data_IF_583705817967
#
_entry.id   IF_583705817967
#
_cell.length_a   1.000
_cell.length_b   1.000
_cell.length_c   1.000
_cell.angle_alpha   90.00
_cell.angle_beta   90.00
_cell.angle_gamma   90.00
#
_symmetry.space_group_name_H-M   'P 1'
#
loop_
_entity.id
_entity.type
_entity.pdbx_description
1 polymer ?
#
# COMPACT_ATOMS: atom_id res chain seq x y z
N UNK A 1 0.77 22.93 -22.40
CA UNK A 1 -0.24 22.40 -21.47
C UNK A 1 0.43 22.11 -20.24
N UNK A 2 0.26 22.80 -19.03
CA UNK A 2 1.14 22.10 -17.86
C UNK A 2 -0.34 21.45 -17.30
N UNK A 3 -0.05 20.02 -17.05
CA UNK A 3 -0.34 19.31 -16.04
C UNK A 3 -0.48 19.67 -14.40
N UNK A 4 -1.08 20.37 -13.87
CA UNK A 4 -0.68 20.20 -12.41
C UNK A 4 -1.09 18.91 -11.63
N UNK A 5 0.05 18.88 -11.36
CA UNK A 5 0.70 17.92 -10.28
C UNK A 5 -0.23 18.30 -9.45
N UNK A 6 -1.41 17.04 -8.81
CA UNK A 6 -1.92 16.75 -7.83
C UNK A 6 -1.14 16.33 -6.89
N UNK A 7 -0.13 17.05 -5.99
CA UNK A 7 0.38 16.40 -5.17
C UNK A 7 -0.17 16.04 -3.69
N UNK A 8 -0.86 14.98 -3.45
CA UNK A 8 -1.54 14.81 -2.04
C UNK A 8 -1.14 15.71 -1.03
N UNK A 9 -2.09 16.63 -0.07
CA UNK A 9 -1.57 17.28 0.89
C UNK A 9 -0.78 16.48 2.18
N UNK A 10 0.22 17.12 2.34
CA UNK A 10 0.70 16.44 3.70
C UNK A 10 -0.38 16.75 4.83
N UNK A 11 -1.49 17.21 4.78
CA UNK A 11 -2.84 16.63 5.54
C UNK A 11 -3.39 15.41 5.64
N UNK A 12 -3.57 15.14 4.10
CA UNK A 12 -3.63 13.43 3.85
C UNK A 12 -2.97 12.45 4.36
N UNK A 13 -1.41 12.26 4.12
CA UNK A 13 -0.63 11.56 4.94
C UNK A 13 -0.70 11.64 6.06
N UNK A 14 -0.45 12.68 6.77
CA UNK A 14 -1.19 12.49 8.94
C UNK A 14 -2.16 12.15 8.88
N UNK A 15 -3.18 12.13 8.24
CA UNK A 15 -4.33 11.27 8.59
C UNK A 15 -4.37 9.58 8.69
N UNK A 16 -3.36 9.52 7.74
CA UNK A 16 -3.52 8.09 7.42
C UNK A 16 -2.53 7.74 8.16
N UNK A 17 -1.02 7.89 8.54
CA UNK A 17 -0.43 7.74 9.80
C UNK A 17 -0.82 7.95 10.89
N UNK A 18 -1.78 8.81 11.35
CA UNK A 18 -2.80 8.68 12.87
C UNK A 18 -3.31 7.39 12.69
N UNK A 19 -4.19 7.65 11.73
CA UNK A 19 -5.27 6.27 11.74
C UNK A 19 -4.59 4.79 11.79
N UNK A 20 -3.48 4.27 11.00
CA UNK A 20 -2.58 3.51 10.94
C UNK A 20 -1.93 3.16 12.30
N UNK A 21 -1.43 4.09 13.25
CA UNK A 21 -0.84 4.13 14.52
C UNK A 21 -1.98 3.79 15.03
N UNK A 22 -3.03 4.12 15.10
CA UNK A 22 -4.05 3.94 16.35
C UNK A 22 -4.32 2.44 15.92
N UNK A 23 -4.76 1.56 14.51
CA UNK A 23 -4.82 0.44 14.58
C UNK A 23 -3.54 -0.52 15.50
N UNK A 24 -2.32 -0.26 15.01
CA UNK A 24 -1.56 -0.71 15.21
C UNK A 24 -1.32 -1.08 16.81
N UNK A 25 -1.64 -0.07 17.52
CA UNK A 25 -1.93 0.07 19.14
C UNK A 25 -2.93 -0.80 19.60
N UNK A 26 -4.34 -0.68 19.00
CA UNK A 26 -5.11 -1.70 18.84
C UNK A 26 -5.05 -2.74 18.98
N UNK A 27 -4.45 -3.48 18.39
CA UNK A 27 -4.00 -4.78 17.78
C UNK A 27 -3.16 -5.24 19.30
N UNK A 28 -2.20 -4.18 19.25
CA UNK A 28 -1.83 -4.71 20.97
C UNK A 28 -2.19 -4.63 22.25
N UNK A 29 -3.38 -3.94 22.65
CA UNK A 29 -4.59 -3.54 23.54
C UNK A 29 -4.34 -2.33 23.78
N UNK A 30 -3.34 -1.11 23.64
CA UNK A 30 -2.95 -0.06 23.76
C UNK A 30 -3.60 1.15 23.30
N UNK A 31 -4.03 2.25 24.23
CA UNK A 31 -4.72 3.41 24.21
C UNK A 31 -3.10 4.81 23.78
N UNK A 32 -3.56 5.21 22.97
CA UNK A 32 -2.82 6.51 22.25
C UNK A 32 -2.56 7.34 23.38
N UNK A 33 -3.79 7.74 24.62
CA UNK A 33 -3.76 8.48 25.60
C UNK A 33 -2.95 8.02 26.54
N UNK A 34 -2.51 6.43 26.72
CA UNK A 34 -1.47 5.76 28.38
C UNK A 34 -0.11 6.94 27.54
N UNK A 35 0.63 6.81 28.95
CA UNK A 35 2.14 6.71 28.40
C UNK A 35 2.90 6.08 27.74
N UNK A 36 2.62 4.96 27.90
CA UNK A 36 3.11 3.90 26.73
C UNK A 36 2.77 3.55 25.57
N UNK A 37 1.28 3.71 25.44
CA UNK A 37 0.87 4.35 24.01
C UNK A 37 1.35 5.17 23.26
N UNK A 38 1.42 6.59 23.61
CA UNK A 38 2.50 7.63 23.09
C UNK A 38 3.48 7.37 22.95
N UNK A 39 4.83 6.64 23.74
CA UNK A 39 5.64 6.16 23.73
C UNK A 39 6.04 5.43 22.35
N UNK A 40 5.26 4.49 21.84
CA UNK A 40 4.97 3.23 20.44
C UNK A 40 4.77 3.66 19.45
N UNK A 41 3.93 4.90 19.82
CA UNK A 41 3.15 5.76 18.77
C UNK A 41 4.53 6.27 17.89
N UNK A 42 5.47 6.86 19.00
CA UNK A 42 6.23 7.64 18.37
C UNK A 42 7.49 6.65 17.25
N UNK A 43 7.76 6.01 18.53
CA UNK A 43 8.74 4.69 17.86
C UNK A 43 7.91 4.40 16.46
N UNK A 44 6.93 3.96 15.65
CA UNK A 44 6.31 3.26 14.82
C UNK A 44 6.02 4.52 14.40
N UNK A 45 5.97 6.43 14.22
CA UNK A 45 5.42 6.94 13.26
C UNK A 45 6.32 6.99 12.34
N UNK A 46 7.84 6.80 12.46
CA UNK A 46 8.30 7.01 10.92
C UNK A 46 7.96 5.77 10.16
N UNK A 47 7.89 4.76 10.15
CA UNK A 47 8.06 4.01 9.18
C UNK A 47 6.41 3.61 8.73
N UNK A 48 5.47 3.85 9.54
CA UNK A 48 4.18 4.22 9.35
C UNK A 48 3.68 5.47 8.49
N UNK A 49 4.65 6.30 8.86
CA UNK A 49 4.33 7.13 7.91
C UNK A 49 5.21 7.48 6.71
N UNK A 50 6.23 6.49 6.14
CA UNK A 50 6.69 6.01 5.12
C UNK A 50 5.99 5.60 4.07
N UNK A 51 4.97 4.09 5.21
CA UNK A 51 3.38 3.61 4.37
C UNK A 51 2.66 4.10 4.19
N UNK A 52 2.51 5.37 4.64
CA UNK A 52 1.40 6.22 4.45
C UNK A 52 1.28 7.03 2.67
N UNK A 53 2.70 7.34 3.12
CA UNK A 53 3.10 8.10 1.78
C UNK A 53 3.20 7.08 0.71
N UNK A 54 3.27 5.90 0.72
CA UNK A 54 3.27 4.94 -0.30
C UNK A 54 2.18 4.72 -0.73
N UNK A 55 1.12 4.23 -0.02
CA UNK A 55 -0.71 4.32 0.03
C UNK A 55 -0.94 5.14 -0.86
N UNK A 56 -0.64 6.47 -0.54
CA UNK A 56 -1.09 7.59 -1.09
C UNK A 56 -0.98 7.75 -2.42
N UNK A 57 0.06 7.18 -2.71
CA UNK A 57 1.17 7.69 -4.09
C UNK A 57 0.64 6.17 -4.74
N UNK A 58 0.36 5.49 -3.96
CA UNK A 58 -0.42 4.10 -4.73
C UNK A 58 -1.98 4.92 -5.49
N UNK A 59 -2.95 5.37 -4.78
CA UNK A 59 -4.04 5.41 -4.79
C UNK A 59 -3.87 6.58 -6.27
N UNK A 60 -3.09 7.65 -5.96
CA UNK A 60 -2.78 8.60 -7.05
C UNK A 60 -2.54 7.77 -8.44
N UNK A 61 -1.58 7.12 -8.38
CA UNK A 61 -0.84 6.21 -9.80
C UNK A 61 -2.09 5.35 -10.23
N UNK A 62 -2.86 5.17 -9.51
CA UNK A 62 -3.96 3.91 -9.71
C UNK A 62 -5.27 4.72 -10.32
N UNK A 63 -5.62 5.78 -9.82
CA UNK A 63 -6.56 7.29 -10.73
C UNK A 63 -5.79 7.69 -11.61
N UNK A 64 -4.40 8.14 -12.06
CA UNK A 64 -3.77 8.56 -13.18
C UNK A 64 -3.30 7.73 -14.08
N UNK A 65 -2.86 6.17 -13.69
CA UNK A 65 -1.93 5.62 -14.60
C UNK A 65 -2.04 3.78 -14.80
N UNK A 66 -3.45 3.55 -13.89
CA UNK A 66 -3.44 2.72 -13.73
C UNK A 66 -3.40 1.09 -12.70
N UNK A 67 -4.17 0.47 -12.51
CA UNK A 67 -3.98 -0.48 -11.39
C UNK A 67 -2.34 -1.20 -11.51
N UNK A 68 -2.14 -1.71 -12.76
CA UNK A 68 -1.35 -2.19 -12.44
C UNK A 68 0.54 -1.51 -12.80
N UNK A 69 -0.12 -0.42 -12.92
CA UNK A 69 1.50 0.85 -12.52
C UNK A 69 1.59 1.22 -11.27
N UNK A 70 0.50 1.54 -10.72
CA UNK A 70 -0.01 1.53 -9.41
C UNK A 70 0.39 0.26 -8.43
N UNK A 71 0.75 -0.71 -8.86
CA UNK A 71 0.73 -1.87 -8.11
C UNK A 71 2.51 -2.54 -7.97
N UNK A 72 2.95 -1.99 -9.24
CA UNK A 72 4.30 -2.25 -9.87
C UNK A 72 5.00 -1.18 -8.79
N UNK A 73 4.75 0.13 -8.85
CA UNK A 73 5.17 1.00 -7.85
C UNK A 73 5.21 0.79 -7.03
N UNK A 74 4.09 0.24 -5.95
CA UNK A 74 3.84 0.61 -4.61
C UNK A 74 5.07 -1.24 -4.76
N UNK A 75 5.25 -1.95 -5.24
CA UNK A 75 5.86 -3.41 -4.85
C UNK A 75 7.29 -3.01 -4.53
N UNK A 76 7.69 -2.02 -5.37
CA UNK A 76 9.17 -1.57 -5.68
C UNK A 76 9.58 -0.69 -4.52
N UNK A 77 8.63 -0.14 -3.42
CA UNK A 77 8.87 0.47 -2.05
C UNK A 77 8.55 -0.28 -1.41
N UNK A 78 8.45 -1.50 -1.05
CA UNK A 78 7.59 -2.63 -0.29
C UNK A 78 8.22 -3.98 -0.16
N UNK A 79 8.56 -4.19 -1.51
CA UNK A 79 9.74 -5.82 -1.73
C UNK A 79 11.13 -5.11 -2.30
N UNK A 80 11.78 -5.78 -2.41
CA UNK A 80 13.15 -6.00 -2.70
C UNK A 80 12.75 -6.60 -4.01
N UNK A 81 12.37 -7.79 -3.87
CA UNK A 81 12.09 -8.68 -5.51
C UNK A 81 10.52 -8.92 -5.70
N UNK A 82 10.01 -9.86 -6.90
CA UNK A 82 9.33 -10.13 -7.34
C UNK A 82 9.93 -11.55 -8.42
N UNK A 83 9.27 -12.37 -8.38
CA UNK A 83 9.86 -13.95 -9.14
C UNK A 83 8.37 -14.27 -9.16
N UNK A 84 8.30 -14.28 -10.46
CA UNK A 84 7.16 -15.01 -10.91
C UNK A 84 7.04 -16.12 -11.83
N UNK A 85 6.47 -17.36 -11.91
CA UNK A 85 6.47 -18.90 -12.09
C UNK A 85 5.66 -19.15 -12.18
N UNK A 86 5.17 -19.68 -13.60
CA UNK A 86 3.64 -20.22 -14.30
C UNK A 86 3.18 -18.91 -14.60
N UNK A 87 3.73 -17.82 -15.56
CA UNK A 87 2.86 -16.71 -15.96
C UNK A 87 1.79 -17.12 -17.17
N UNK A 88 2.24 -18.29 -17.62
CA UNK A 88 1.90 -18.82 -18.76
C UNK A 88 0.71 -19.25 -18.83
N UNK A 89 0.65 -19.83 -17.56
CA UNK A 89 -1.01 -20.09 -16.95
C UNK A 89 -1.95 -19.24 -17.04
N UNK A 90 -1.57 -17.57 -16.95
CA UNK A 90 -2.66 -16.60 -16.59
C UNK A 90 -3.13 -16.00 -18.04
N UNK A 91 -4.28 -16.45 -17.99
CA UNK A 91 -5.44 -15.56 -19.27
C UNK A 91 -5.09 -15.06 -19.69
N UNK A 92 -4.87 -14.27 -21.13
CA UNK A 92 -4.29 -13.65 -21.34
C UNK A 92 -5.45 -12.54 -21.88
N UNK A 93 -6.78 -12.85 -21.60
CA UNK A 93 -8.47 -11.99 -21.85
C UNK A 93 -9.19 -12.43 -20.96
N UNK A 94 -10.40 -11.84 -20.23
CA UNK A 94 -11.65 -12.03 -19.41
C UNK A 94 -10.85 -11.59 -18.49
N UNK A 95 -12.08 -11.56 -17.33
CA UNK A 95 -11.63 -11.67 -16.02
C UNK A 95 -11.55 -13.17 -14.84
N UNK A 96 -10.43 -12.41 -14.19
CA UNK A 96 -9.71 -13.63 -13.42
C UNK A 96 -10.21 -13.41 -12.02
N UNK A 97 -10.33 -14.86 -11.47
CA UNK A 97 -10.26 -14.80 -9.97
C UNK A 97 -9.15 -15.35 -9.41
N UNK A 98 -8.07 -15.09 -8.54
CA UNK A 98 -7.03 -14.92 -7.92
C UNK A 98 -7.66 -15.26 -6.31
N UNK A 99 -7.16 -16.84 -6.20
CA UNK A 99 -6.71 -17.56 -4.80
C UNK A 99 -5.11 -17.41 -4.16
N UNK A 100 -5.33 -16.97 -3.10
CA UNK A 100 -4.16 -17.08 -2.49
C UNK A 100 -4.08 -17.81 -0.75
N UNK A 101 -2.83 -18.58 -0.74
CA UNK A 101 -2.67 -19.12 0.98
C UNK A 101 -2.87 -17.99 2.15
N UNK A 102 -2.22 -16.70 1.32
CA UNK A 102 -1.97 -15.69 2.32
C UNK A 102 -2.71 -14.18 1.92
N UNK A 103 -3.06 -13.96 2.53
CA UNK A 103 -4.25 -12.70 2.49
C UNK A 103 -3.30 -11.48 2.99
N UNK A 104 -2.59 -10.61 2.15
CA UNK A 104 -1.54 -9.80 2.40
C UNK A 104 -1.58 -8.49 1.31
N UNK A 105 -1.46 -7.30 1.97
CA UNK A 105 -1.59 -5.91 0.94
C UNK A 105 -0.58 -6.00 -0.09
N UNK A 106 0.89 -6.60 0.43
CA UNK A 106 2.20 -7.17 -0.59
C UNK A 106 1.37 -8.08 -1.43
N UNK A 107 1.02 -9.02 -0.89
CA UNK A 107 0.73 -10.01 -1.75
C UNK A 107 -0.66 -9.52 -2.88
N UNK A 108 -1.53 -8.77 -2.80
CA UNK A 108 -2.34 -8.17 -3.39
C UNK A 108 -1.56 -7.27 -4.63
N UNK A 109 -0.89 -6.46 -4.20
CA UNK A 109 0.42 -5.78 -5.21
C UNK A 109 1.12 -6.84 -6.26
N UNK A 110 1.86 -7.71 -5.86
CA UNK A 110 2.16 -8.41 -6.48
C UNK A 110 1.27 -9.48 -7.51
N UNK A 111 -0.08 -9.35 -7.34
CA UNK A 111 -0.60 -9.97 -8.37
C UNK A 111 -1.50 -8.69 -8.77
N UNK A 112 -1.56 -8.26 -8.78
CA UNK A 112 -1.69 -6.55 -9.62
C UNK A 112 -0.79 -6.47 -10.24
N UNK A 113 0.43 -6.85 -10.02
CA UNK A 113 1.94 -6.58 -11.19
C UNK A 113 2.25 -7.12 -12.14
N UNK A 114 1.75 -8.64 -11.70
CA UNK A 114 1.76 -9.55 -12.39
C UNK A 114 0.77 -10.55 -13.17
N UNK A 115 -0.40 -10.56 -12.75
CA UNK A 115 -1.51 -11.00 -13.56
C UNK A 115 -2.76 -10.26 -14.05
N UNK A 116 -2.83 -8.31 -13.46
CA UNK A 116 -3.77 -7.95 -13.53
C UNK A 116 -3.19 -7.10 -15.19
N UNK A 117 -4.20 -7.06 -15.87
CA UNK A 117 -4.16 -6.05 -17.35
C UNK A 117 -5.41 -5.15 -17.31
N UNK A 118 -4.44 -4.23 -16.95
CA UNK A 118 -6.18 -3.07 -17.58
C UNK A 118 -6.73 -2.72 -18.55
#
# INVERSE_FOLDING_TARGET
MGRRRATLSGVEVQELERRIVGEVLAVVGWSADGLLGRALARVISPPVRRFAEVAATCDRLAAEEGFVAAGRWSLSQLAADLQVEGAEHVPSAGPVVIASNHPGAVNALAFVASVASD
#
